data_IF_579194979051
#
_entry.id   IF_579194979051
#
_cell.length_a   1.000
_cell.length_b   1.000
_cell.length_c   1.000
_cell.angle_alpha   90.00
_cell.angle_beta   90.00
_cell.angle_gamma   90.00
#
_symmetry.space_group_name_H-M   'P 1'
#
loop_
_entity.id
_entity.type
_entity.pdbx_description
1 polymer ?
#
# COMPACT_ATOMS: atom_id res chain seq x y z
N UNK A 1 16.74 15.52 -22.36
CA UNK A 1 15.03 16.23 -22.69
C UNK A 1 14.24 16.31 -21.69
N UNK A 2 14.25 15.43 -21.02
CA UNK A 2 13.18 15.31 -19.28
C UNK A 2 13.57 16.62 -18.57
N UNK A 3 14.48 17.38 -18.71
CA UNK A 3 15.07 18.80 -17.70
C UNK A 3 14.28 19.73 -18.45
N UNK A 4 14.63 19.20 -19.86
CA UNK A 4 13.48 20.54 -21.07
C UNK A 4 12.29 20.77 -21.03
N UNK A 5 11.47 19.33 -20.83
CA UNK A 5 10.17 19.49 -20.48
C UNK A 5 9.65 19.73 -18.90
N UNK A 6 10.12 19.74 -18.15
CA UNK A 6 9.77 20.13 -16.12
C UNK A 6 10.03 21.56 -16.52
N UNK A 7 11.03 21.84 -17.61
CA UNK A 7 11.56 23.51 -17.50
C UNK A 7 10.12 24.32 -18.18
N UNK A 8 9.68 23.55 -19.45
CA UNK A 8 8.43 23.89 -20.10
C UNK A 8 7.17 23.42 -18.84
N UNK A 9 7.07 22.63 -18.04
CA UNK A 9 5.37 22.38 -17.32
C UNK A 9 5.79 23.24 -16.07
N UNK A 10 6.98 23.57 -15.59
CA UNK A 10 7.01 24.95 -14.36
C UNK A 10 6.81 26.06 -14.94
N UNK A 11 6.58 26.01 -16.42
CA UNK A 11 6.52 27.15 -16.97
C UNK A 11 4.70 27.68 -17.38
N UNK A 12 4.18 26.17 -16.93
CA UNK A 12 2.27 26.27 -16.41
C UNK A 12 1.93 26.18 -15.33
N UNK A 13 2.55 25.51 -14.31
CA UNK A 13 2.30 25.90 -13.10
C UNK A 13 1.42 27.53 -12.50
N UNK A 14 0.36 27.47 -11.95
CA UNK A 14 -0.35 28.51 -11.05
C UNK A 14 0.74 29.46 -10.25
N UNK A 15 0.87 30.69 -10.59
CA UNK A 15 2.31 31.33 -9.59
C UNK A 15 2.67 31.04 -8.20
N UNK A 16 1.82 30.47 -7.55
CA UNK A 16 1.88 30.40 -5.88
C UNK A 16 2.39 28.91 -5.75
N UNK A 17 2.43 27.91 -6.63
CA UNK A 17 3.30 26.78 -6.86
C UNK A 17 4.72 27.10 -7.56
N UNK A 18 5.40 28.06 -7.99
CA UNK A 18 6.50 28.15 -8.52
C UNK A 18 7.15 29.01 -7.54
N UNK A 19 6.65 29.61 -6.53
CA UNK A 19 7.36 30.41 -5.27
C UNK A 19 8.11 29.25 -4.23
N UNK A 20 7.50 28.58 -4.08
CA UNK A 20 7.61 27.05 -2.94
C UNK A 20 8.42 26.23 -3.65
N UNK A 21 8.71 25.73 -5.21
CA UNK A 21 9.76 25.35 -5.58
C UNK A 21 10.70 26.26 -5.64
N UNK A 22 10.56 27.08 -6.00
CA UNK A 22 12.20 28.19 -6.29
C UNK A 22 12.79 28.37 -4.96
N UNK A 23 11.95 28.30 -3.64
CA UNK A 23 12.54 28.40 -2.14
C UNK A 23 12.98 27.02 -1.64
N UNK A 24 12.83 25.99 -2.26
CA UNK A 24 13.14 24.46 -2.27
C UNK A 24 14.75 24.65 -3.33
N UNK A 25 15.19 25.29 -4.60
CA UNK A 25 15.61 24.72 -5.29
C UNK A 25 16.77 26.12 -5.05
N UNK A 26 16.53 27.04 -4.19
CA UNK A 26 17.71 27.64 -3.81
C UNK A 26 18.86 28.72 -4.56
N UNK A 27 17.53 29.16 -5.14
CA UNK A 27 17.92 30.11 -6.37
C UNK A 27 17.52 31.60 -6.07
N UNK A 28 18.21 32.43 -5.49
CA UNK A 28 17.65 33.97 -5.57
C UNK A 28 18.49 34.92 -6.76
N UNK A 29 17.51 35.27 -7.51
CA UNK A 29 17.78 36.46 -8.63
C UNK A 29 17.31 37.27 -7.96
N UNK A 30 17.61 38.23 -8.14
CA UNK A 30 17.01 39.79 -7.49
C UNK A 30 17.27 40.03 -8.82
N UNK A 31 15.98 40.97 -9.29
CA UNK A 31 14.97 41.66 -10.15
C UNK A 31 14.11 42.85 -9.45
N UNK A 32 14.62 44.09 -9.38
CA UNK A 32 13.70 45.08 -8.91
C UNK A 32 12.59 45.11 -10.06
N UNK A 33 11.75 45.93 -9.79
CA UNK A 33 10.31 47.07 -9.93
C UNK A 33 9.25 45.94 -10.45
N UNK A 34 8.75 46.43 -9.25
CA UNK A 34 6.89 47.03 -9.69
C UNK A 34 6.21 47.14 -8.47
N UNK A 35 6.17 48.45 -8.70
CA UNK A 35 4.91 49.23 -7.19
C UNK A 35 3.78 48.88 -7.39
N UNK A 36 2.56 48.80 -6.18
CA UNK A 36 1.33 49.27 -5.83
C UNK A 36 0.04 48.52 -6.79
N UNK A 37 -0.72 47.83 -6.11
CA UNK A 37 -2.14 48.52 -5.91
C UNK A 37 -2.72 47.65 -5.27
N UNK A 38 -2.79 48.09 -3.72
CA UNK A 38 -3.72 47.75 -2.77
C UNK A 38 -5.06 47.48 -3.44
N UNK A 39 -5.77 46.99 -2.24
CA UNK A 39 -7.04 46.82 -1.98
C UNK A 39 -7.58 45.49 -0.53
N UNK A 40 -7.79 46.07 0.50
CA UNK A 40 -8.66 45.31 1.82
C UNK A 40 -9.14 44.03 1.08
N UNK A 41 -9.05 42.74 2.65
CA UNK A 41 -8.96 42.84 3.94
C UNK A 41 -9.34 41.76 4.29
N UNK A 42 -8.68 41.16 5.43
CA UNK A 42 -9.30 40.94 6.66
C UNK A 42 -8.59 40.29 7.23
N UNK A 43 -7.95 40.72 8.85
CA UNK A 43 -7.23 40.52 9.82
C UNK A 43 -8.01 39.05 10.78
N UNK A 44 -6.85 38.94 10.92
CA UNK A 44 -6.42 36.85 11.57
C UNK A 44 -5.18 37.27 12.46
N UNK A 45 -5.30 37.16 13.53
CA UNK A 45 -3.86 37.35 14.48
C UNK A 45 -2.90 36.53 13.95
N UNK A 46 -2.02 36.51 13.82
CA UNK A 46 -0.24 35.65 13.57
C UNK A 46 0.05 35.36 15.34
N UNK A 47 -0.42 34.22 15.92
CA UNK A 47 0.35 33.52 16.93
C UNK A 47 1.29 32.55 16.67
N UNK A 48 2.36 33.19 17.09
CA UNK A 48 3.79 32.18 17.20
C UNK A 48 3.45 30.94 17.90
N UNK A 49 3.59 29.93 16.78
CA UNK A 49 3.08 28.55 17.26
C UNK A 49 5.01 27.76 17.43
N UNK A 50 5.14 27.73 18.07
CA UNK A 50 6.54 26.84 18.33
C UNK A 50 7.05 25.34 17.18
N UNK A 51 7.91 26.19 16.39
CA UNK A 51 8.53 25.18 16.08
C UNK A 51 8.38 24.03 15.45
N UNK A 52 6.99 23.19 15.23
CA UNK A 52 6.87 21.57 14.74
C UNK A 52 5.73 21.76 13.36
N UNK A 53 6.25 21.64 12.47
CA UNK A 53 5.96 21.71 11.16
C UNK A 53 4.73 20.70 11.28
N UNK A 54 3.40 20.53 11.77
CA UNK A 54 2.21 19.90 11.77
C UNK A 54 1.70 20.16 10.32
N UNK A 55 2.04 19.25 10.02
CA UNK A 55 1.33 18.67 8.54
C UNK A 55 -0.07 19.17 8.49
N UNK A 56 -0.79 19.96 7.82
CA UNK A 56 -2.50 20.21 7.83
C UNK A 56 -2.31 19.61 6.80
N UNK A 57 -2.90 18.31 6.69
CA UNK A 57 -4.18 17.99 5.93
C UNK A 57 -5.16 18.34 5.56
N UNK A 58 -5.18 18.95 4.38
CA UNK A 58 -5.86 19.24 3.44
C UNK A 58 -7.40 18.53 3.93
N UNK A 59 -8.06 18.50 4.53
CA UNK A 59 -9.38 17.53 4.70
C UNK A 59 -9.82 18.23 3.17
N UNK A 60 -10.07 17.36 2.37
CA UNK A 60 -10.56 17.67 0.85
C UNK A 60 -12.02 18.40 1.37
N UNK A 61 -12.70 18.83 0.55
CA UNK A 61 -14.00 19.13 0.27
C UNK A 61 -14.91 17.84 0.78
N UNK A 62 -15.63 17.85 1.95
CA UNK A 62 -16.11 16.28 2.00
C UNK A 62 -17.11 15.89 1.26
N UNK A 63 -16.29 15.24 0.05
CA UNK A 63 -18.14 14.56 -0.55
C UNK A 63 -19.17 14.03 0.40
N UNK A 64 -20.14 14.71 -0.24
CA UNK A 64 -21.30 14.69 0.73
C UNK A 64 -21.78 13.22 0.83
N UNK A 65 -21.07 12.16 -0.05
CA UNK A 65 -21.42 11.06 -0.21
C UNK A 65 -21.05 10.15 1.07
N UNK A 66 -19.72 10.62 1.99
CA UNK A 66 -19.34 10.73 3.35
C UNK A 66 -20.06 10.60 4.01
N UNK A 67 -21.05 11.08 4.21
CA UNK A 67 -22.05 11.89 4.95
C UNK A 67 -23.22 11.19 5.60
N UNK A 68 -23.43 9.78 4.63
CA UNK A 68 -24.38 8.81 4.84
C UNK A 68 -24.06 8.08 6.50
N UNK A 69 -25.33 8.43 7.16
CA UNK A 69 -25.27 7.97 9.04
C UNK A 69 -25.34 6.59 8.38
N UNK A 70 -24.19 5.75 8.92
CA UNK A 70 -24.41 4.59 9.61
C UNK A 70 -25.28 3.77 10.25
N UNK A 71 -26.36 3.03 9.53
CA UNK A 71 -27.86 2.61 9.87
C UNK A 71 -27.43 1.53 10.80
N UNK A 72 -27.54 1.76 12.40
CA UNK A 72 -27.55 0.15 12.75
C UNK A 72 -28.44 -0.24 13.86
N UNK A 73 -28.78 -1.39 13.19
CA UNK A 73 -30.39 -1.71 13.42
C UNK A 73 -30.47 -2.62 14.77
N UNK A 74 -29.38 -2.80 15.52
CA UNK A 74 -28.80 -3.93 16.50
C UNK A 74 -29.33 -2.84 17.43
N UNK A 75 -29.21 -3.35 18.92
CA UNK A 75 -29.38 -2.86 20.28
C UNK A 75 -28.92 -3.67 21.46
N UNK A 76 -28.15 -3.51 22.27
CA UNK A 76 -27.85 -3.63 23.59
C UNK A 76 -26.27 -4.29 22.99
N UNK A 77 -25.63 -5.56 23.59
CA UNK A 77 -24.56 -5.91 23.48
C UNK A 77 -23.86 -6.11 21.74
N UNK A 78 -24.65 -6.25 21.25
CA UNK A 78 -24.22 -6.85 19.97
C UNK A 78 -23.82 -5.02 18.96
N UNK A 79 -24.21 -4.05 19.99
CA UNK A 79 -23.78 -2.40 19.12
C UNK A 79 -22.21 -2.56 19.59
N UNK A 80 -22.08 -3.04 21.06
CA UNK A 80 -20.94 -2.80 21.82
C UNK A 80 -20.08 -4.07 21.51
N UNK A 81 -20.09 -4.24 20.62
CA UNK A 81 -19.17 -6.03 19.82
C UNK A 81 -19.03 -5.92 18.14
N UNK A 82 -19.73 -4.62 17.58
CA UNK A 82 -19.75 -4.40 16.32
C UNK A 82 -18.49 -3.32 16.42
N UNK A 83 -17.40 -3.20 15.30
CA UNK A 83 -16.16 -2.32 16.19
C UNK A 83 -16.53 -1.43 14.99
N UNK A 84 -17.26 -1.37 13.75
CA UNK A 84 -17.71 -0.09 13.10
C UNK A 84 -18.69 1.32 13.81
N UNK A 85 -19.55 0.71 14.78
CA UNK A 85 -20.43 1.30 15.43
C UNK A 85 -19.76 1.61 16.60
N UNK A 86 -19.05 0.62 17.61
CA UNK A 86 -18.90 0.74 18.64
C UNK A 86 -17.92 2.28 19.12
N UNK A 87 -18.42 3.33 20.10
CA UNK A 87 -17.79 4.19 20.24
C UNK A 87 -17.21 3.89 21.90
N UNK A 88 -17.19 2.79 22.49
CA UNK A 88 -17.08 2.65 23.71
C UNK A 88 -17.40 3.55 25.09
N UNK A 89 -17.03 4.20 25.48
CA UNK A 89 -17.30 5.14 27.19
C UNK A 89 -18.04 6.63 26.09
N UNK A 90 -17.71 6.83 24.34
CA UNK A 90 -18.24 7.49 23.90
C UNK A 90 -19.45 7.95 23.46
N UNK A 91 -20.40 6.51 23.93
CA UNK A 91 -21.64 6.93 23.43
C UNK A 91 -22.15 8.02 24.33
N UNK A 92 -23.09 8.65 23.76
CA UNK A 92 -23.88 9.91 23.97
C UNK A 92 -24.77 9.18 25.24
N UNK A 93 -25.36 10.06 26.32
CA UNK A 93 -26.53 9.29 27.33
C UNK A 93 -27.76 8.86 26.37
N UNK A 94 -28.09 9.72 25.21
CA UNK A 94 -29.50 9.68 24.35
C UNK A 94 -28.82 8.16 23.67
N UNK A 95 -27.57 8.08 23.03
CA UNK A 95 -27.73 6.78 22.71
C UNK A 95 -27.71 5.78 23.33
N UNK A 96 -27.17 5.84 24.78
CA UNK A 96 -27.06 4.75 25.80
C UNK A 96 -28.32 4.13 26.11
N UNK A 97 -29.30 5.15 26.00
CA UNK A 97 -30.95 4.88 25.76
C UNK A 97 -31.56 4.43 24.67
N UNK A 98 -31.19 4.86 23.77
CA UNK A 98 -31.63 4.47 22.38
C UNK A 98 -31.26 2.96 21.92
N UNK A 99 -29.82 2.79 22.24
CA UNK A 99 -29.24 1.71 21.76
C UNK A 99 -29.28 0.51 23.00
N UNK A 100 -30.23 1.07 23.79
CA UNK A 100 -30.62 0.27 25.29
C UNK A 100 -28.67 -0.56 25.80
N UNK A 101 -28.00 0.44 25.76
CA UNK A 101 -26.90 0.05 26.91
C UNK A 101 -26.61 0.87 27.66
N UNK A 102 -27.42 1.43 28.40
CA UNK A 102 -27.42 2.06 30.02
C UNK A 102 -26.90 0.47 30.86
N UNK A 103 -26.13 0.79 31.77
CA UNK A 103 -25.56 -0.53 32.52
C UNK A 103 -24.66 -1.62 31.77
N UNK A 104 -24.61 -1.31 30.89
CA UNK A 104 -23.47 -1.95 30.06
C UNK A 104 -22.00 -1.43 29.82
N UNK A 105 -22.26 -0.04 30.21
CA UNK A 105 -21.31 0.62 30.04
C UNK A 105 -20.87 1.53 31.42
N UNK A 106 -19.66 1.95 31.66
CA UNK A 106 -19.52 2.82 32.99
C UNK A 106 -19.90 4.13 33.04
N UNK A 107 -20.42 4.59 33.73
CA UNK A 107 -21.49 5.84 34.02
C UNK A 107 -20.83 7.08 33.01
N UNK A 108 -19.22 7.46 33.04
CA UNK A 108 -18.81 8.35 32.79
C UNK A 108 -18.64 8.15 31.49
N UNK A 109 -19.00 9.21 30.75
CA UNK A 109 -18.66 9.74 29.36
C UNK A 109 -17.34 10.52 29.21
N UNK A 110 -16.62 9.75 28.20
CA UNK A 110 -15.02 10.22 27.98
C UNK A 110 -15.38 10.17 26.53
N UNK A 111 -14.83 11.66 26.19
CA UNK A 111 -14.42 12.03 24.66
C UNK A 111 -13.73 11.32 24.20
N UNK A 112 -13.44 11.66 22.77
CA UNK A 112 -13.26 10.72 20.67
C UNK A 112 -11.59 11.77 21.64
N UNK A 113 -11.75 12.86 22.40
CA UNK A 113 -10.17 13.38 22.48
C UNK A 113 -9.39 12.80 23.35
N UNK A 114 -10.61 12.67 24.58
CA UNK A 114 -10.00 11.47 26.07
C UNK A 114 -9.44 10.48 25.62
N UNK A 115 -10.37 9.35 25.10
CA UNK A 115 -9.82 8.58 24.19
C UNK A 115 -8.96 8.51 23.60
N UNK A 116 -8.92 9.17 22.62
CA UNK A 116 -7.24 9.53 22.13
C UNK A 116 -5.98 9.38 22.79
N UNK A 117 -6.29 10.53 23.34
CA UNK A 117 -4.87 10.69 24.38
C UNK A 117 -4.56 9.15 25.36
N UNK A 118 -5.35 8.86 25.63
CA UNK A 118 -5.60 7.33 26.66
C UNK A 118 -4.53 6.35 25.62
N UNK A 119 -4.98 6.49 24.86
CA UNK A 119 -4.62 5.35 23.21
C UNK A 119 -2.65 5.95 23.30
N UNK A 120 -2.62 6.82 22.94
CA UNK A 120 -1.79 7.74 22.33
C UNK A 120 -0.71 7.59 23.94
N UNK A 121 -0.75 7.82 24.89
CA UNK A 121 0.13 7.16 26.54
C UNK A 121 -0.10 5.75 26.00
N UNK A 122 -0.73 4.88 26.59
CA UNK A 122 -0.06 3.48 26.43
C UNK A 122 0.33 2.76 24.96
N UNK A 123 0.59 3.72 24.00
CA UNK A 123 1.15 3.38 22.85
C UNK A 123 2.66 4.26 22.69
N UNK A 124 2.73 5.05 23.75
CA UNK A 124 4.27 5.65 23.83
C UNK A 124 5.00 5.04 24.62
N UNK A 125 4.09 4.72 26.03
CA UNK A 125 4.86 4.31 27.33
C UNK A 125 4.09 3.19 27.91
N UNK A 126 3.35 2.68 27.07
CA UNK A 126 2.82 1.32 27.37
C UNK A 126 3.91 0.18 28.23
N UNK A 127 4.15 -0.69 29.10
CA UNK A 127 4.98 -1.39 29.79
C UNK A 127 4.49 -2.81 29.14
N UNK A 128 5.03 -3.22 27.99
CA UNK A 128 5.19 -5.11 27.68
C UNK A 128 6.65 -5.10 28.05
N UNK A 129 6.46 -5.67 29.10
CA UNK A 129 7.87 -6.73 29.52
C UNK A 129 8.38 -7.82 29.12
N UNK A 130 8.18 -7.69 27.45
CA UNK A 130 8.58 -8.84 26.35
C UNK A 130 9.67 -8.54 25.93
N UNK A 131 10.30 -7.43 25.63
CA UNK A 131 11.47 -6.55 24.93
C UNK A 131 12.74 -7.73 25.18
N UNK A 132 12.40 -9.00 25.35
CA UNK A 132 14.14 -9.97 25.06
C UNK A 132 13.87 -11.36 24.26
N UNK A 133 13.74 -10.99 23.18
CA UNK A 133 13.53 -12.21 22.38
C UNK A 133 14.60 -11.97 21.28
N UNK A 134 15.67 -12.97 20.80
CA UNK A 134 16.48 -13.13 19.63
C UNK A 134 17.14 -11.99 19.61
N UNK A 135 18.29 -11.47 19.38
CA UNK A 135 19.00 -10.73 18.72
C UNK A 135 19.08 -11.25 17.26
N UNK A 136 18.94 -12.46 16.59
CA UNK A 136 19.21 -13.39 15.67
C UNK A 136 18.18 -13.15 15.01
N UNK A 137 16.92 -12.84 15.06
CA UNK A 137 15.63 -12.73 14.32
C UNK A 137 15.67 -12.25 12.64
N UNK A 138 15.76 -12.60 11.51
CA UNK A 138 15.93 -11.88 10.30
C UNK A 138 15.20 -10.48 10.65
N UNK A 139 13.95 -10.29 11.17
CA UNK A 139 13.49 -8.95 11.38
C UNK A 139 13.84 -8.16 12.20
N UNK A 140 14.70 -8.71 13.07
CA UNK A 140 15.46 -7.74 13.67
C UNK A 140 16.35 -6.87 12.52
N UNK A 141 17.24 -7.93 12.20
CA UNK A 141 17.85 -7.27 11.16
C UNK A 141 17.68 -6.43 9.93
N UNK A 142 16.34 -6.40 9.60
CA UNK A 142 15.98 -5.35 8.89
C UNK A 142 14.99 -4.27 9.58
N UNK A 143 15.44 -4.10 10.83
CA UNK A 143 14.47 -2.83 11.74
C UNK A 143 13.36 -3.00 12.38
N UNK A 144 13.11 -4.15 12.65
CA UNK A 144 12.02 -4.53 13.81
C UNK A 144 12.58 -4.81 14.93
N UNK A 145 11.77 -3.70 15.47
CA UNK A 145 12.19 -3.55 17.07
C UNK A 145 10.68 -4.47 18.13
N UNK A 146 11.10 -4.90 19.36
CA UNK A 146 10.13 -5.82 20.12
C UNK A 146 8.93 -4.69 20.16
N UNK A 147 9.18 -3.13 20.39
CA UNK A 147 8.28 -2.16 20.28
C UNK A 147 7.31 -2.02 19.36
N UNK A 148 7.72 -2.18 18.22
CA UNK A 148 6.73 -2.20 16.95
C UNK A 148 5.96 -3.52 16.67
N UNK A 149 6.14 -4.63 17.47
CA UNK A 149 5.44 -5.12 17.07
C UNK A 149 4.14 -5.35 18.51
N UNK A 150 4.58 -4.75 19.59
CA UNK A 150 3.98 -4.32 20.67
C UNK A 150 3.02 -3.62 20.18
N UNK A 151 3.24 -2.38 19.75
CA UNK A 151 2.50 -1.03 19.20
C UNK A 151 1.62 -1.83 18.09
N UNK A 152 2.02 -2.50 17.06
CA UNK A 152 1.53 -3.06 16.14
C UNK A 152 0.01 -4.34 16.81
N UNK A 153 0.65 -4.97 17.74
CA UNK A 153 -0.98 -5.66 18.38
C UNK A 153 -1.79 -5.03 19.05
N UNK A 154 -1.35 -3.89 19.87
CA UNK A 154 -2.18 -3.03 20.90
C UNK A 154 -2.81 -2.24 19.50
N UNK A 155 -2.78 -1.75 18.42
CA UNK A 155 -3.33 -0.66 17.28
C UNK A 155 -4.63 -1.76 16.92
N UNK A 156 -4.13 -2.98 16.57
CA UNK A 156 -5.00 -4.12 16.22
C UNK A 156 -6.18 -4.03 17.08
N UNK A 157 -5.81 -4.48 18.40
CA UNK A 157 -6.68 -4.68 19.40
C UNK A 157 -8.08 -3.59 19.74
N UNK A 158 -7.55 -2.28 19.24
CA UNK A 158 -8.46 -1.43 19.03
C UNK A 158 -9.11 -1.52 17.73
N UNK A 159 -8.28 -1.12 16.79
CA UNK A 159 -9.19 -1.62 15.51
C UNK A 159 -10.15 -2.77 15.62
N UNK A 160 -10.04 -3.55 16.17
CA UNK A 160 -10.79 -5.04 16.55
C UNK A 160 -11.98 -4.55 18.25
N UNK A 161 -11.73 -3.43 18.26
CA UNK A 161 -13.20 -3.20 19.35
C UNK A 161 -13.74 -1.81 18.70
N UNK A 162 -13.29 -0.54 18.65
CA UNK A 162 -13.34 0.78 18.07
C UNK A 162 -12.70 0.96 16.68
N UNK A 163 -13.41 0.78 15.33
CA UNK A 163 -12.31 1.55 14.03
C UNK A 163 -12.09 2.34 14.64
N UNK A 164 -13.48 3.50 14.44
CA UNK A 164 -13.32 4.51 14.70
C UNK A 164 -11.84 5.74 15.20
N UNK A 165 -11.88 4.73 16.37
CA UNK A 165 -10.91 5.59 17.34
C UNK A 165 -9.54 5.04 16.82
N UNK A 166 -9.41 3.77 16.31
CA UNK A 166 -8.33 3.24 15.37
C UNK A 166 -8.11 4.43 14.24
N UNK A 167 -8.71 4.49 13.50
CA UNK A 167 -8.41 5.30 12.04
C UNK A 167 -7.97 7.05 12.82
N UNK A 168 -9.05 7.16 13.93
CA UNK A 168 -8.99 8.58 14.65
C UNK A 168 -7.16 8.85 14.90
N UNK A 169 -6.31 7.86 15.82
CA UNK A 169 -5.55 7.88 16.42
C UNK A 169 -4.10 7.85 15.02
N UNK A 170 -4.49 6.48 14.27
CA UNK A 170 -3.47 6.47 12.97
C UNK A 170 -3.51 7.92 12.05
N UNK A 171 -4.84 8.18 11.60
CA UNK A 171 -4.52 9.72 11.13
C UNK A 171 -3.90 11.04 11.65
N UNK A 172 -4.44 10.76 12.47
CA UNK A 172 -3.77 12.45 13.52
C UNK A 172 -2.17 12.09 13.42
N UNK A 173 -1.70 10.67 13.80
CA UNK A 173 -0.48 10.17 13.87
C UNK A 173 0.42 9.79 13.36
N UNK A 174 -0.22 9.67 11.21
CA UNK A 174 0.17 8.83 10.78
C UNK A 174 2.06 8.98 9.98
N UNK A 175 2.73 9.80 10.30
CA UNK A 175 3.33 9.89 10.40
C UNK A 175 4.51 8.85 11.44
N UNK A 176 4.21 9.18 12.44
CA UNK A 176 4.78 7.79 13.34
C UNK A 176 4.54 6.48 13.09
N UNK A 177 2.79 6.04 12.96
CA UNK A 177 1.79 4.86 12.82
C UNK A 177 2.01 4.16 12.05
N UNK A 178 2.73 5.37 10.45
CA UNK A 178 2.13 4.22 8.87
C UNK A 178 3.11 3.18 9.30
N UNK A 179 4.50 2.62 9.62
CA UNK A 179 5.26 1.57 9.77
C UNK A 179 5.23 0.65 10.61
N UNK A 180 4.43 1.24 11.62
CA UNK A 180 3.77 0.26 12.78
C UNK A 180 2.62 -0.76 12.06
N UNK A 181 1.23 0.04 11.68
CA UNK A 181 0.37 -0.37 11.05
C UNK A 181 0.93 -1.17 9.93
N UNK A 182 1.86 -1.05 8.74
CA UNK A 182 1.95 -1.38 7.84
C UNK A 182 3.82 -2.06 7.67
N UNK A 183 4.48 -1.41 6.29
CA UNK A 183 5.54 -2.30 6.48
C UNK A 183 6.81 -1.36 7.33
N UNK A 184 8.42 -2.03 7.83
CA UNK A 184 7.78 -3.67 8.04
C UNK A 184 7.09 -4.87 8.90
N UNK A 185 6.38 -3.51 10.20
CA UNK A 185 6.15 -5.16 11.18
C UNK A 185 4.63 -5.52 10.49
N UNK A 186 4.24 -5.08 9.11
CA UNK A 186 3.36 -6.34 8.34
C UNK A 186 3.70 -7.50 8.06
N UNK A 187 4.88 -7.11 7.84
CA UNK A 187 5.64 -8.61 7.06
C UNK A 187 6.02 -9.62 8.39
N UNK A 188 6.13 -8.94 9.54
CA UNK A 188 6.03 -10.13 11.06
C UNK A 188 4.88 -10.46 10.87
N UNK A 189 3.52 -9.41 10.71
CA UNK A 189 2.71 -9.84 11.20
C UNK A 189 1.88 -11.44 10.24
N UNK A 190 2.60 -10.83 9.01
CA UNK A 190 2.84 -11.89 7.94
C UNK A 190 2.91 -13.58 8.22
N UNK A 191 3.92 -13.42 8.96
CA UNK A 191 4.86 -14.57 9.43
C UNK A 191 4.42 -15.50 10.06
N UNK A 192 3.82 -14.97 11.00
CA UNK A 192 3.16 -15.20 12.65
C UNK A 192 1.85 -15.44 12.26
N UNK A 193 0.50 -15.26 11.13
CA UNK A 193 -0.53 -14.64 10.76
C UNK A 193 -1.39 -15.83 11.20
N UNK A 194 -0.82 -17.34 11.01
CA UNK A 194 -2.08 -18.61 11.23
C UNK A 194 -1.78 -18.78 13.14
N UNK A 195 -0.99 -18.26 13.23
CA UNK A 195 -0.46 -18.59 15.12
C UNK A 195 -1.11 -17.82 15.69
N UNK A 196 -1.10 -15.88 15.47
CA UNK A 196 -1.58 -15.43 16.18
C UNK A 196 -3.32 -14.87 15.50
N UNK A 197 -3.91 -15.95 14.99
CA UNK A 197 -5.30 -15.38 14.65
C UNK A 197 -6.25 -15.39 15.79
N UNK A 198 -7.14 -14.48 15.93
CA UNK A 198 -7.88 -14.60 17.11
C UNK A 198 -9.40 -14.25 16.38
N UNK A 199 -9.49 -12.90 15.60
CA UNK A 199 -10.24 -12.48 15.08
C UNK A 199 -10.10 -12.41 13.49
N UNK A 200 -11.04 -13.06 12.62
CA UNK A 200 -11.31 -13.12 11.10
C UNK A 200 -11.55 -11.38 10.85
N UNK A 201 -10.76 -11.55 9.90
CA UNK A 201 -10.78 -9.90 8.73
C UNK A 201 -10.69 -10.31 7.53
N UNK A 202 -11.80 -9.31 7.12
CA UNK A 202 -11.58 -9.99 4.90
C UNK A 202 -11.97 -11.26 4.98
N UNK A 203 -12.30 -11.64 3.40
CA UNK A 203 -12.71 -13.19 2.44
C UNK A 203 -11.65 -13.47 2.47
N UNK A 204 -11.72 -14.92 2.79
CA UNK A 204 -10.67 -16.16 2.30
C UNK A 204 -11.85 -17.04 1.30
N UNK A 205 -11.17 -16.96 0.08
CA UNK A 205 -11.04 -17.90 -1.04
C UNK A 205 -10.43 -18.57 -1.11
N UNK A 206 -10.74 -20.04 -1.07
CA UNK A 206 -9.75 -20.89 -1.73
C UNK A 206 -10.13 -21.84 -3.19
N UNK A 207 -9.01 -22.71 -3.13
CA UNK A 207 -9.57 -23.59 -4.46
C UNK A 207 -10.28 -24.84 -4.42
N UNK A 208 -10.52 -24.76 -2.91
CA UNK A 208 -11.85 -25.79 -2.76
C UNK A 208 -13.90 -25.01 -2.54
N UNK A 209 -13.07 -23.72 -2.99
CA UNK A 209 -14.79 -22.75 -2.92
C UNK A 209 -15.15 -22.91 -4.47
N UNK A 210 -14.54 -23.73 -5.42
CA UNK A 210 -14.70 -23.63 -7.05
C UNK A 210 -15.65 -23.63 -7.20
N UNK A 211 -16.84 -23.27 -8.07
CA UNK A 211 -18.85 -23.32 -8.04
C UNK A 211 -19.06 -22.69 -6.98
N UNK A 212 -18.77 -22.07 -5.89
CA UNK A 212 -19.27 -21.48 -5.37
C UNK A 212 -18.80 -19.86 -4.61
N UNK A 213 -17.82 -19.55 -5.31
CA UNK A 213 -17.16 -18.22 -5.01
C UNK A 213 -18.22 -17.14 -5.22
N UNK A 214 -19.43 -16.96 -5.71
CA UNK A 214 -20.75 -16.09 -5.90
C UNK A 214 -21.52 -15.67 -5.03
N UNK A 215 -21.68 -17.07 -4.11
CA UNK A 215 -22.61 -17.57 -2.87
C UNK A 215 -21.67 -16.85 -1.77
N UNK A 216 -20.09 -17.29 -1.68
CA UNK A 216 -19.45 -17.19 -1.16
C UNK A 216 -19.40 -15.39 -0.41
N UNK A 217 -19.26 -14.51 -1.58
CA UNK A 217 -19.13 -13.33 -2.00
C UNK A 217 -20.17 -12.69 -1.55
N UNK A 218 -21.43 -13.32 -1.01
CA UNK A 218 -22.76 -12.75 -0.39
C UNK A 218 -22.69 -12.41 0.83
N UNK A 219 -21.43 -13.27 1.53
CA UNK A 219 -21.59 -13.66 3.03
C UNK A 219 -21.14 -12.38 3.92
N UNK A 220 -19.99 -11.28 2.88
CA UNK A 220 -19.74 -9.97 3.22
C UNK A 220 -20.62 -9.43 3.95
N UNK A 221 -20.89 -9.10 4.70
CA UNK A 221 -22.52 -8.24 5.66
C UNK A 221 -22.47 -6.12 4.50
N UNK A 222 -21.34 -6.27 4.52
CA UNK A 222 -21.38 -4.88 3.36
C UNK A 222 -21.93 -5.09 2.05
N UNK A 223 -23.12 -4.06 1.88
CA UNK A 223 -23.79 -4.33 0.71
C UNK A 223 -22.88 -3.16 -1.02
N UNK A 224 -22.02 -2.26 -0.29
CA UNK A 224 -21.20 -1.46 -1.10
C UNK A 224 -20.09 -1.97 -0.60
N UNK A 225 -18.94 -1.92 -1.67
CA UNK A 225 -17.52 -2.21 -1.59
C UNK A 225 -17.23 -1.14 -2.74
N UNK A 226 -16.22 -0.17 -2.26
CA UNK A 226 -15.17 0.39 -2.95
C UNK A 226 -14.03 0.22 -3.81
N UNK A 227 -13.26 -0.60 -2.54
CA UNK A 227 -12.03 -1.15 -3.62
C UNK A 227 -11.73 -2.90 -1.97
N UNK A 228 -11.31 -3.43 -3.34
CA UNK A 228 -10.98 -4.81 -2.81
C UNK A 228 -9.46 -4.97 -3.23
N UNK A 229 -8.78 -5.40 -1.70
CA UNK A 229 -6.96 -5.49 -2.54
C UNK A 229 -7.20 -7.28 -1.76
N UNK A 230 -6.65 -7.68 -2.63
CA UNK A 230 -6.63 -9.15 -2.96
C UNK A 230 -4.81 -9.75 -2.98
N UNK A 231 -4.66 -10.87 -2.85
CA UNK A 231 -3.19 -11.48 -2.57
C UNK A 231 -3.72 -12.77 -2.84
N UNK A 232 -2.75 -13.71 -3.20
CA UNK A 232 -2.69 -14.90 -3.33
C UNK A 232 -1.62 -15.52 -2.15
N UNK A 233 -0.43 -14.73 -1.83
CA UNK A 233 0.49 -14.84 -0.64
C UNK A 233 1.58 -15.58 -1.25
N UNK A 234 1.98 -15.08 -2.64
CA UNK A 234 2.89 -16.42 -3.41
C UNK A 234 3.99 -15.54 -3.55
N UNK A 235 3.90 -14.73 -3.01
CA UNK A 235 5.45 -13.19 -3.12
C UNK A 235 4.90 -12.11 -1.95
N UNK A 236 4.60 -12.14 -1.07
CA UNK A 236 4.60 -11.50 0.28
C UNK A 236 6.00 -10.39 0.50
N UNK A 237 5.69 -9.41 -0.09
CA UNK A 237 7.20 -8.46 0.06
C UNK A 237 8.56 -9.13 -0.28
N UNK A 238 9.60 -9.38 0.38
CA UNK A 238 10.43 -10.06 0.26
C UNK A 238 10.72 -11.12 0.91
N UNK A 239 10.13 -11.31 1.86
CA UNK A 239 9.61 -12.88 2.33
C UNK A 239 9.07 -14.37 1.60
N UNK A 240 8.56 -13.78 0.32
CA UNK A 240 8.43 -14.82 -0.24
C UNK A 240 6.98 -15.26 0.00
N UNK A 241 7.35 -17.11 -0.53
CA UNK A 241 5.45 -17.59 -0.02
C UNK A 241 5.42 -17.43 0.83
N UNK A 242 4.26 -17.09 1.52
CA UNK A 242 3.22 -17.34 2.73
C UNK A 242 2.11 -17.56 2.85
N UNK A 243 1.13 -18.21 1.62
CA UNK A 243 0.51 -18.60 1.31
C UNK A 243 -1.02 -17.86 1.73
N UNK A 244 -1.83 -18.45 2.89
CA UNK A 244 -3.02 -17.74 2.62
C UNK A 244 -2.67 -16.50 3.98
N UNK A 245 -1.41 -16.84 4.79
CA UNK A 245 -1.02 -15.64 5.60
C UNK A 245 -0.71 -14.83 4.92
N UNK A 246 -0.63 -14.51 3.67
CA UNK A 246 -0.77 -13.04 3.06
C UNK A 246 -1.87 -12.11 2.97
N UNK A 247 -2.90 -12.66 3.94
CA UNK A 247 -4.21 -11.64 4.20
C UNK A 247 -3.67 -10.46 4.89
N UNK A 248 -2.46 -10.53 6.01
CA UNK A 248 -2.49 -9.30 6.85
C UNK A 248 -1.72 -8.32 5.71
N UNK A 249 -1.42 -7.99 4.40
CA UNK A 249 -1.14 -7.54 3.65
C UNK A 249 -2.40 -6.84 2.78
N UNK A 250 -3.26 -7.76 2.35
CA UNK A 250 -5.13 -7.16 1.90
C UNK A 250 -5.31 -5.97 3.28
N UNK A 251 -5.00 -6.85 4.40
CA UNK A 251 -5.56 -5.69 5.61
C UNK A 251 -4.87 -4.69 5.76
N UNK A 252 -3.31 -4.46 5.75
CA UNK A 252 -2.70 -3.68 6.22
C UNK A 252 -2.85 -2.52 5.07
N UNK A 253 -2.84 -2.98 3.39
CA UNK A 253 -3.60 -2.04 2.65
C UNK A 253 -4.72 -0.94 2.74
N UNK A 254 -5.49 -1.75 3.29
CA UNK A 254 -6.75 -1.30 3.08
C UNK A 254 -7.15 -0.75 4.37
N UNK A 255 -6.43 -0.45 5.47
CA UNK A 255 -5.83 0.57 6.80
C UNK A 255 -5.37 1.56 5.84
N UNK A 256 -4.59 1.71 4.84
CA UNK A 256 -3.59 2.96 4.00
C UNK A 256 -4.73 3.28 3.44
N UNK A 257 -5.62 2.78 2.69
CA UNK A 257 -6.75 3.33 1.87
C UNK A 257 -7.66 4.10 2.86
N UNK A 258 -8.40 3.91 4.07
CA UNK A 258 -9.03 4.70 5.26
C UNK A 258 -7.95 5.55 5.47
N UNK A 259 -6.90 5.58 5.99
CA UNK A 259 -6.28 6.52 6.84
C UNK A 259 -5.99 7.64 6.31
N UNK A 260 -5.38 6.81 4.78
CA UNK A 260 -4.37 8.45 4.22
C UNK A 260 -5.31 8.44 2.56
N UNK A 261 -5.94 7.71 2.07
CA UNK A 261 -6.91 8.19 1.44
C UNK A 261 -8.20 8.52 1.41
N UNK A 262 -8.88 8.41 2.52
CA UNK A 262 -10.42 8.61 3.35
C UNK A 262 -11.39 7.43 2.60
N UNK A 263 -11.12 6.54 2.51
CA UNK A 263 -11.65 5.44 2.31
C UNK A 263 -12.88 5.41 2.91
N UNK A 264 -14.23 4.73 3.02
CA UNK A 264 -14.91 4.07 4.12
C UNK A 264 -14.61 3.01 4.65
N UNK A 265 -14.27 2.58 5.71
CA UNK A 265 -13.84 1.34 6.39
C UNK A 265 -14.58 -0.03 6.61
N UNK A 266 -16.12 0.58 6.53
CA UNK A 266 -17.69 -0.52 6.26
C UNK A 266 -17.56 -0.62 4.32
N UNK A 267 -16.69 -0.26 3.72
CA UNK A 267 -16.49 -0.26 2.28
C UNK A 267 -15.59 -0.33 1.27
N UNK A 268 -14.75 -0.96 2.25
CA UNK A 268 -12.81 -1.89 1.86
C UNK A 268 -13.41 -3.24 2.08
N UNK A 269 -12.88 -4.45 1.75
CA UNK A 269 -12.46 -5.76 1.34
C UNK A 269 -11.51 -5.86 0.89
N UNK A 270 -10.64 -6.44 2.25
CA UNK A 270 -9.34 -7.33 1.94
C UNK A 270 -9.64 -8.74 1.83
N UNK A 271 -8.89 -9.20 0.80
CA UNK A 271 -9.15 -10.69 0.42
C UNK A 271 -7.92 -11.51 0.34
N UNK A 272 -8.03 -12.86 0.63
CA UNK A 272 -7.00 -13.45 0.22
C UNK A 272 -7.62 -14.79 -0.70
N UNK A 273 -6.83 -15.12 -1.50
CA UNK A 273 -6.97 -16.38 -2.83
C UNK A 273 -6.01 -17.49 -2.09
N UNK A 274 -6.60 -18.19 -1.39
CA UNK A 274 -5.68 -19.71 -1.31
C UNK A 274 -6.09 -20.61 -2.07
N UNK A 275 -4.98 -21.13 -3.14
CA UNK A 275 -4.76 -21.98 -3.85
C UNK A 275 -3.63 -23.06 -3.36
N UNK A 276 -2.99 -23.14 -1.96
CA UNK A 276 -2.19 -23.91 -1.15
C UNK A 276 -0.34 -23.19 -1.58
N UNK A 277 0.26 -23.36 -0.81
CA UNK A 277 1.69 -22.58 -0.55
C UNK A 277 2.58 -24.18 -1.24
N UNK A 278 3.35 -23.32 -1.64
CA UNK A 278 4.77 -23.98 -1.88
C UNK A 278 5.77 -24.17 -1.06
N UNK A 279 5.88 -23.22 0.48
CA UNK A 279 6.35 -22.93 1.01
C UNK A 279 6.08 -24.15 2.67
N UNK A 280 7.22 -25.30 2.33
CA UNK A 280 7.12 -27.05 2.73
C UNK A 280 7.32 -26.33 4.47
N UNK A 281 7.88 -24.81 5.30
CA UNK A 281 7.49 -25.07 6.58
C UNK A 281 6.19 -24.78 6.85
N UNK A 282 5.73 -23.52 6.28
CA UNK A 282 3.86 -23.65 6.86
C UNK A 282 3.48 -24.79 6.77
N UNK A 283 3.21 -25.64 5.31
CA UNK A 283 2.76 -26.97 5.31
C UNK A 283 3.42 -28.52 6.52
N UNK A 284 4.41 -28.00 7.07
CA UNK A 284 4.50 -28.77 7.95
C UNK A 284 4.25 -28.11 9.42
N UNK A 285 3.74 -26.72 9.57
CA UNK A 285 3.58 -26.31 11.20
C UNK A 285 1.74 -26.58 11.04
N UNK A 286 1.68 -27.01 12.47
CA UNK A 286 0.01 -27.76 12.60
C UNK A 286 -0.78 -26.17 12.35
N UNK A 287 -0.10 -25.16 12.92
CA UNK A 287 -1.10 -24.11 13.18
C UNK A 287 -1.28 -22.96 11.89
N UNK A 288 -0.75 -24.06 10.69
CA UNK A 288 -1.05 -22.96 9.59
C UNK A 288 -2.58 -23.32 9.58
N UNK A 289 -3.38 -22.32 8.89
CA UNK A 289 -4.64 -22.35 8.65
C UNK A 289 -5.00 -22.24 6.99
N UNK A 290 -4.22 -22.28 6.11
CA UNK A 290 -4.46 -22.24 4.89
C UNK A 290 -4.25 -23.71 3.90
N UNK A 291 -4.58 -23.64 2.85
CA UNK A 291 -4.62 -25.31 2.44
C UNK A 291 -3.07 -25.82 2.62
N UNK A 292 -3.06 -27.33 2.97
CA UNK A 292 -2.36 -27.96 2.90
C UNK A 292 -2.03 -29.03 2.13
N UNK A 293 -1.60 -27.93 0.86
CA UNK A 293 -0.61 -28.69 -0.23
C UNK A 293 -0.27 -27.85 -1.29
N UNK A 294 0.20 -28.12 -2.10
CA UNK A 294 1.49 -27.32 -3.38
C UNK A 294 0.50 -26.37 -4.00
N UNK A 295 0.82 -25.04 -4.70
CA UNK A 295 0.06 -24.50 -5.17
C UNK A 295 -0.47 -25.11 -6.47
N UNK A 296 -1.45 -24.59 -6.98
CA UNK A 296 -2.28 -24.77 -8.34
C UNK A 296 -1.13 -24.02 -8.72
N UNK A 297 -0.96 -24.40 -10.51
CA UNK A 297 -0.68 -23.79 -11.47
C UNK A 297 -1.54 -24.00 -12.69
N UNK A 298 -0.84 -23.16 -13.76
CA UNK A 298 -1.43 -22.93 -15.11
C UNK A 298 -2.92 -22.67 -14.94
N UNK A 299 -3.64 -23.60 -15.80
CA UNK A 299 -5.14 -23.29 -16.26
C UNK A 299 -5.92 -23.00 -14.81
N UNK A 300 -5.45 -24.22 -14.27
CA UNK A 300 -6.30 -24.51 -12.56
C UNK A 300 -6.04 -23.40 -12.07
N UNK A 301 -4.84 -22.81 -11.74
CA UNK A 301 -4.83 -21.51 -10.53
C UNK A 301 -5.67 -20.36 -11.62
N UNK A 302 -5.46 -20.18 -12.98
CA UNK A 302 -6.47 -19.36 -13.68
C UNK A 302 -7.46 -19.16 -13.22
N UNK A 303 -8.36 -20.57 -13.17
CA UNK A 303 -9.52 -20.34 -13.11
C UNK A 303 -10.28 -20.21 -12.00
N UNK A 304 -9.57 -20.61 -11.32
CA UNK A 304 -9.34 -19.95 -9.29
C UNK A 304 -9.82 -18.70 -9.60
N UNK A 305 -9.00 -17.95 -9.75
CA UNK A 305 -8.67 -16.26 -9.88
C UNK A 305 -10.20 -15.65 -10.94
N UNK A 306 -10.42 -16.34 -12.10
CA UNK A 306 -11.40 -15.83 -13.09
C UNK A 306 -13.02 -16.33 -12.26
N UNK A 307 -13.04 -17.08 -11.23
CA UNK A 307 -14.22 -17.37 -10.87
C UNK A 307 -14.38 -16.34 -9.37
N UNK A 308 -13.20 -16.11 -8.94
CA UNK A 308 -13.10 -14.84 -7.87
C UNK A 308 -13.27 -13.52 -8.36
N UNK A 309 -13.11 -13.46 -9.57
CA UNK A 309 -13.11 -11.92 -9.81
C UNK A 309 -14.10 -11.89 -10.77
N UNK A 310 -14.92 -12.81 -11.42
CA UNK A 310 -16.48 -13.04 -11.76
C UNK A 310 -17.12 -12.81 -10.50
N UNK A 311 -16.88 -13.32 -9.39
CA UNK A 311 -17.81 -13.37 -8.13
C UNK A 311 -17.94 -12.20 -7.52
N UNK A 312 -16.82 -11.77 -7.53
CA UNK A 312 -16.63 -10.36 -6.73
C UNK A 312 -17.21 -8.81 -7.50
N UNK A 313 -17.14 -8.95 -8.65
CA UNK A 313 -17.75 -8.18 -9.78
C UNK A 313 -19.26 -8.46 -10.10
N UNK A 314 -19.56 -9.23 -10.00
CA UNK A 314 -21.23 -9.68 -9.80
C UNK A 314 -21.90 -9.30 -8.68
N UNK A 315 -21.13 -9.43 -7.47
CA UNK A 315 -21.79 -8.41 -6.49
C UNK A 315 -21.61 -7.01 -6.33
N UNK A 316 -19.88 -6.68 -6.61
CA UNK A 316 -19.94 -5.32 -6.63
C UNK A 316 -19.24 -4.95 -8.16
N UNK A 317 -19.78 -4.52 -9.04
CA UNK A 317 -19.24 -3.97 -10.29
C UNK A 317 -18.55 -2.41 -10.31
N UNK A 318 -18.75 -2.09 -9.28
CA UNK A 318 -18.31 -1.08 -9.00
C UNK A 318 -16.67 -1.21 -8.47
N UNK A 319 -16.53 -2.13 -7.90
CA UNK A 319 -15.53 -2.06 -6.67
C UNK A 319 -14.06 -2.03 -7.81
N UNK A 320 -13.23 -1.15 -7.24
CA UNK A 320 -11.80 -1.34 -7.73
C UNK A 320 -10.92 -2.73 -6.89
N UNK A 321 -10.13 -3.55 -7.56
CA UNK A 321 -9.68 -4.62 -7.84
C UNK A 321 -8.01 -4.11 -7.45
N UNK A 322 -7.31 -4.16 -6.21
CA UNK A 322 -5.78 -3.89 -6.20
C UNK A 322 -5.45 -5.88 -6.26
N UNK A 323 -4.70 -5.95 -7.27
CA UNK A 323 -3.68 -7.26 -6.84
C UNK A 323 -2.58 -6.91 -6.08
N UNK A 324 -2.27 -7.36 -5.29
CA UNK A 324 -0.67 -7.14 -3.90
C UNK A 324 0.00 -8.57 -3.93
N UNK A 325 0.78 -8.52 -4.25
CA UNK A 325 2.33 -9.62 -3.77
C UNK A 325 2.05 -11.07 -4.43
N UNK A 326 1.81 -10.95 -5.92
CA UNK A 326 1.92 -12.08 -6.60
C UNK A 326 2.63 -12.14 -7.15
N UNK A 327 3.28 -13.50 -7.03
CA UNK A 327 4.58 -13.52 -8.04
C UNK A 327 4.67 -13.32 -9.27
N UNK A 328 5.98 -13.06 -9.76
CA UNK A 328 5.92 -12.12 -10.93
C UNK A 328 5.60 -12.85 -12.16
N UNK A 329 5.40 -14.08 -12.47
CA UNK A 329 5.12 -14.99 -13.11
C UNK A 329 3.18 -14.46 -13.74
N UNK A 330 2.60 -14.79 -12.81
CA UNK A 330 1.10 -14.53 -12.91
C UNK A 330 1.05 -12.97 -12.79
N UNK A 331 1.50 -12.08 -11.92
CA UNK A 331 1.00 -10.83 -11.75
C UNK A 331 0.82 -9.83 -13.34
N UNK A 332 1.90 -9.82 -14.12
CA UNK A 332 1.50 -9.37 -15.13
C UNK A 332 0.36 -10.22 -16.03
N UNK A 333 0.33 -11.54 -16.12
CA UNK A 333 -0.92 -12.16 -16.92
C UNK A 333 -2.02 -11.68 -16.10
N UNK A 334 -2.11 -11.61 -14.84
CA UNK A 334 -3.85 -11.50 -14.44
C UNK A 334 -4.05 -9.76 -14.72
N UNK A 335 -3.09 -8.52 -14.65
CA UNK A 335 -3.16 -7.55 -14.97
C UNK A 335 -3.12 -7.79 -16.16
N UNK A 336 -3.11 -8.35 -16.99
CA UNK A 336 -2.87 -8.27 -19.09
C UNK A 336 -5.02 -8.72 -18.76
N UNK A 337 -4.87 -9.61 -18.15
CA UNK A 337 -6.21 -10.70 -18.65
C UNK A 337 -7.41 -9.69 -18.21
N UNK A 338 -7.48 -8.66 -16.79
CA UNK A 338 -8.44 -8.16 -16.53
C UNK A 338 -8.38 -6.71 -16.41
N UNK A 339 -7.53 -5.71 -16.94
CA UNK A 339 -7.67 -4.76 -16.75
C UNK A 339 -8.61 -4.12 -18.01
N UNK A 340 -8.48 -4.34 -18.96
CA UNK A 340 -9.15 -4.01 -19.82
C UNK A 340 -11.50 -3.78 -19.80
N UNK A 341 -11.47 -4.89 -19.06
CA UNK A 341 -12.96 -5.57 -18.37
C UNK A 341 -13.22 -5.30 -17.59
N UNK A 342 -12.36 -4.36 -16.01
CA UNK A 342 -12.56 -3.95 -14.83
C UNK A 342 -11.62 -3.06 -14.57
N UNK A 343 -12.37 -2.25 -13.19
CA UNK A 343 -11.91 -1.49 -12.87
C UNK A 343 -10.55 -2.33 -12.32
N UNK A 344 -9.18 -2.26 -12.32
CA UNK A 344 -8.43 -3.02 -11.50
C UNK A 344 -6.81 -2.85 -11.96
N UNK A 345 -6.17 -2.52 -10.59
CA UNK A 345 -4.32 -2.57 -11.38
C UNK A 345 -3.66 -3.58 -10.58
N UNK A 346 -2.42 -3.78 -10.15
CA UNK A 346 -1.32 -4.05 -9.44
C UNK A 346 -0.35 -3.42 -8.91
N UNK A 347 -0.46 -3.14 -7.79
CA UNK A 347 0.24 -1.93 -7.19
C UNK A 347 1.89 -2.22 -7.23
N UNK A 348 2.32 -3.47 -7.50
CA UNK A 348 3.88 -3.87 -7.00
C UNK A 348 3.88 -3.32 -8.20
N UNK A 349 3.43 -3.48 -9.70
CA UNK A 349 3.89 -3.20 -11.37
C UNK A 349 3.40 -2.02 -11.30
N UNK A 350 2.44 -1.56 -10.96
CA UNK A 350 1.85 0.29 -11.35
C UNK A 350 2.00 1.00 -10.35
N UNK A 351 1.55 1.06 -9.03
CA UNK A 351 2.20 1.52 -7.99
C UNK A 351 3.36 2.33 -7.85
N UNK A 352 4.56 1.18 -7.58
CA UNK A 352 5.56 1.49 -7.55
C UNK A 352 5.88 2.19 -8.50
N UNK A 353 5.65 1.83 -9.75
CA UNK A 353 6.41 2.61 -11.01
C UNK A 353 5.98 3.88 -10.65
N UNK A 354 4.61 4.32 -10.15
CA UNK A 354 4.57 6.03 -10.52
C UNK A 354 4.90 6.21 -8.98
N UNK A 355 5.32 5.48 -7.88
CA UNK A 355 5.86 6.38 -6.86
C UNK A 355 7.48 6.83 -7.28
N UNK A 356 8.36 5.80 -7.71
CA UNK A 356 9.38 6.08 -8.68
C UNK A 356 9.16 6.87 -9.70
N UNK A 357 8.78 7.02 -10.46
CA UNK A 357 8.47 7.90 -11.66
C UNK A 357 7.80 9.76 -10.64
N UNK A 358 7.26 9.78 -9.70
CA UNK A 358 7.08 10.81 -8.88
C UNK A 358 8.12 11.34 -8.16
N UNK A 359 9.31 10.68 -7.72
CA UNK A 359 10.58 10.66 -6.94
C UNK A 359 11.37 11.03 -7.67
N UNK A 360 11.66 10.70 -9.16
CA UNK A 360 12.35 10.99 -10.34
C UNK A 360 11.76 12.31 -10.39
N UNK A 361 10.73 13.01 -11.30
CA UNK A 361 10.41 14.02 -11.28
C UNK A 361 10.38 15.21 -10.28
N UNK A 362 10.69 14.73 -9.03
CA UNK A 362 10.42 15.99 -7.99
C UNK A 362 12.32 15.70 -8.08
N UNK A 363 12.83 15.31 -8.31
CA UNK A 363 15.02 15.08 -8.09
C UNK A 363 14.89 15.90 -9.25
N UNK A 364 14.67 15.50 -10.37
CA UNK A 364 15.36 15.40 -11.49
C UNK A 364 16.42 17.11 -11.72
N UNK A 365 17.41 17.01 -11.90
CA UNK A 365 18.36 17.14 -12.49
C UNK A 365 19.13 16.30 -12.82
N UNK A 366 18.83 15.09 -13.10
CA UNK A 366 19.43 13.52 -13.77
C UNK A 366 19.77 13.60 -14.95
N UNK A 367 20.58 13.07 -15.56
CA UNK A 367 21.00 12.60 -16.85
C UNK A 367 20.47 11.57 -18.17
N UNK A 368 19.21 11.08 -17.22
CA UNK A 368 18.48 10.57 -18.26
C UNK A 368 18.71 8.76 -18.80
N UNK A 369 19.79 7.92 -17.93
CA UNK A 369 20.00 6.96 -17.86
C UNK A 369 19.84 5.73 -16.36
N UNK A 370 19.77 4.87 -16.59
CA UNK A 370 19.15 4.12 -15.70
C UNK A 370 19.90 2.86 -15.51
N UNK A 371 20.63 1.93 -14.36
CA UNK A 371 20.81 1.22 -13.72
C UNK A 371 19.68 0.78 -12.46
N UNK A 372 19.14 -0.80 -13.10
CA UNK A 372 18.19 -1.08 -12.60
C UNK A 372 18.26 -2.57 -12.19
N UNK A 373 18.02 -2.64 -10.58
CA UNK A 373 18.91 -3.84 -9.74
C UNK A 373 17.07 -4.59 -9.47
N UNK A 374 16.77 -5.85 -10.08
CA UNK A 374 16.13 -6.55 -10.01
C UNK A 374 15.08 -6.65 -11.19
N UNK A 375 14.82 -7.32 -12.17
CA UNK A 375 14.13 -7.95 -13.09
C UNK A 375 12.64 -8.35 -12.67
N UNK A 376 12.30 -8.24 -11.68
CA UNK A 376 10.87 -8.60 -11.41
C UNK A 376 9.85 -7.85 -11.45
N UNK A 377 8.56 -7.99 -10.92
CA UNK A 377 7.40 -7.21 -11.52
C UNK A 377 7.56 -5.78 -11.27
N UNK A 378 8.40 -5.21 -9.73
CA UNK A 378 8.62 -3.98 -9.55
C UNK A 378 9.13 -3.34 -10.13
N UNK A 379 10.76 -3.85 -9.96
CA UNK A 379 11.62 -3.42 -11.15
C UNK A 379 11.01 -2.82 -13.00
N UNK A 380 10.36 -4.19 -13.21
CA UNK A 380 9.81 -3.70 -14.34
C UNK A 380 8.86 -3.12 -15.20
N UNK A 381 7.88 -2.65 -14.29
CA UNK A 381 7.35 -1.91 -14.17
C UNK A 381 7.75 -0.57 -14.04
N UNK A 382 8.70 -0.48 -13.36
CA UNK A 382 9.27 1.34 -13.16
C UNK A 382 9.86 1.09 -14.61
N UNK A 383 10.83 0.41 -15.09
CA UNK A 383 11.22 0.58 -16.16
C UNK A 383 10.33 0.88 -17.20
N UNK A 384 9.42 0.30 -17.41
CA UNK A 384 8.40 0.37 -18.39
C UNK A 384 8.15 2.23 -18.56
N UNK A 385 7.47 2.27 -17.31
CA UNK A 385 6.89 3.52 -16.84
C UNK A 385 7.91 4.74 -17.25
N UNK A 386 9.22 4.76 -17.09
CA UNK A 386 9.82 5.74 -16.86
C UNK A 386 10.60 5.81 -18.75
N UNK A 387 10.42 4.77 -19.28
CA UNK A 387 10.52 4.61 -20.45
C UNK A 387 9.47 4.93 -21.69
N UNK A 388 8.09 4.83 -20.99
CA UNK A 388 6.56 5.24 -21.32
C UNK A 388 6.93 7.37 -21.04
N UNK A 389 7.32 7.46 -20.09
CA UNK A 389 7.91 8.96 -19.61
C UNK A 389 8.95 9.68 -20.59
N UNK A 390 9.47 8.69 -20.41
CA UNK A 390 11.04 9.31 -22.03
C UNK A 390 10.23 9.62 -23.21
N UNK A 391 9.37 8.45 -23.79
CA UNK A 391 8.75 8.34 -25.25
C UNK A 391 8.16 10.08 -25.24
N UNK A 392 6.98 9.86 -24.12
CA UNK A 392 5.75 10.96 -24.13
C UNK A 392 6.57 12.66 -24.03
N UNK A 393 7.59 12.64 -23.59
CA UNK A 393 8.72 13.86 -23.62
C UNK A 393 9.37 13.76 -25.03
N UNK A 394 9.44 12.77 -25.97
CA UNK A 394 10.11 12.96 -27.46
C UNK A 394 10.90 12.52 -27.45
N UNK A 395 11.34 11.70 -26.75
CA UNK A 395 12.65 10.42 -27.09
C UNK A 395 12.16 9.42 -28.05
N UNK A 396 12.98 8.68 -29.00
CA UNK A 396 12.36 7.78 -29.65
C UNK A 396 12.07 6.38 -28.67
N UNK A 397 11.60 5.19 -29.43
CA UNK A 397 11.32 4.46 -28.29
C UNK A 397 12.21 3.45 -28.18
N UNK A 398 13.27 3.52 -29.05
CA UNK A 398 14.80 2.81 -28.99
C UNK A 398 15.74 3.41 -28.02
N UNK A 399 15.98 4.30 -28.41
CA UNK A 399 16.16 5.91 -27.67
C UNK A 399 16.36 5.77 -26.05
N UNK A 400 15.03 5.36 -25.78
CA UNK A 400 14.31 6.07 -24.44
C UNK A 400 14.54 4.49 -23.45
N UNK A 401 14.19 3.05 -24.34
CA UNK A 401 14.88 1.80 -23.96
C UNK A 401 16.16 1.73 -24.26
N UNK A 402 16.84 2.22 -24.54
CA UNK A 402 18.38 2.06 -24.91
C UNK A 402 19.16 2.70 -23.10
N UNK A 403 18.43 3.33 -22.39
CA UNK A 403 18.62 4.60 -21.11
C UNK A 403 18.84 3.36 -20.27
N UNK A 404 18.63 2.04 -20.20
CA UNK A 404 18.35 1.00 -19.29
C UNK A 404 19.02 -0.21 -19.12
N UNK A 405 19.77 -0.18 -18.06
CA UNK A 405 20.60 -1.32 -17.72
C UNK A 405 19.87 -2.26 -17.21
N UNK A 406 19.43 -3.48 -16.87
CA UNK A 406 18.59 -4.45 -16.06
C UNK A 406 19.41 -5.21 -15.46
N UNK A 407 19.43 -5.65 -14.15
CA UNK A 407 20.06 -6.44 -13.50
C UNK A 407 19.53 -7.46 -13.08
N UNK A 408 19.53 -8.84 -13.01
CA UNK A 408 18.72 -10.08 -11.80
C UNK A 408 19.53 -10.48 -10.94
N UNK A 409 19.33 -11.90 -10.51
CA UNK A 409 20.08 -13.07 -9.98
C UNK A 409 21.66 -12.88 -10.32
N UNK A 410 21.34 -13.37 -11.46
CA UNK A 410 22.41 -13.92 -12.78
C UNK A 410 23.26 -12.38 -13.08
N UNK A 411 22.93 -11.28 -12.54
CA UNK A 411 24.12 -10.32 -13.22
C UNK A 411 22.98 -9.44 -13.98
N UNK A 412 23.66 -8.88 -15.12
CA UNK A 412 23.00 -7.80 -16.15
C UNK A 412 22.92 -8.76 -17.17
N UNK A 413 21.68 -8.59 -17.88
CA UNK A 413 20.79 -9.09 -18.92
C UNK A 413 21.19 -8.11 -19.89
N UNK A 414 21.71 -9.45 -21.35
CA UNK A 414 21.94 -9.24 -22.29
C UNK A 414 20.86 -9.78 -23.74
N UNK A 415 21.03 -9.68 -24.09
CA UNK A 415 20.46 -10.65 -25.61
C UNK A 415 20.95 -12.00 -25.80
N UNK A 416 21.88 -11.99 -25.30
CA UNK A 416 22.54 -13.74 -25.24
C UNK A 416 21.76 -14.38 -24.28
N UNK A 417 20.84 -13.85 -23.19
CA UNK A 417 19.79 -14.57 -21.99
C UNK A 417 18.34 -14.05 -22.55
N UNK A 418 17.80 -13.46 -23.73
CA UNK A 418 16.97 -12.41 -23.73
C UNK A 418 15.69 -14.08 -23.99
N UNK A 419 15.71 -15.28 -24.25
CA UNK A 419 15.19 -16.48 -24.47
C UNK A 419 14.78 -16.84 -23.33
N UNK A 420 15.87 -16.63 -22.36
CA UNK A 420 15.03 -16.96 -20.82
C UNK A 420 14.67 -16.50 -20.26
N UNK A 421 14.38 -14.95 -20.30
CA UNK A 421 13.92 -13.36 -19.58
C UNK A 421 12.24 -13.33 -19.62
N UNK A 422 11.35 -12.73 -18.95
CA UNK A 422 10.18 -12.27 -19.23
C UNK A 422 9.71 -11.75 -20.36
N UNK A 423 9.17 -11.63 -21.21
CA UNK A 423 8.65 -10.68 -22.44
C UNK A 423 8.41 -9.26 -21.90
N UNK A 424 8.70 -8.73 -20.62
CA UNK A 424 8.45 -7.97 -20.40
C UNK A 424 10.03 -7.14 -20.65
N UNK A 425 11.02 -7.85 -20.01
CA UNK A 425 12.32 -7.28 -19.99
C UNK A 425 13.44 -7.49 -21.31
N UNK A 426 12.55 -8.41 -22.15
CA UNK A 426 13.33 -8.72 -23.88
C UNK A 426 13.79 -7.44 -24.09
N UNK A 427 12.86 -6.56 -23.92
CA UNK A 427 13.06 -4.98 -25.20
C UNK A 427 14.11 -4.66 -24.17
N UNK A 428 14.73 -4.73 -23.11
CA UNK A 428 15.73 -3.72 -22.73
C UNK A 428 16.77 -4.63 -22.70
N UNK A 429 16.96 -5.71 -23.36
CA UNK A 429 17.98 -6.19 -22.90
C UNK A 429 19.09 -5.53 -23.88
N UNK A 430 20.26 -5.45 -23.29
CA UNK A 430 21.50 -5.05 -23.86
C UNK A 430 22.25 -5.68 -25.09
N UNK A 431 22.34 -5.01 -26.20
CA UNK A 431 23.05 -6.09 -27.19
C UNK A 431 24.41 -6.75 -27.27
N UNK A 432 24.30 -7.65 -27.67
CA UNK A 432 25.61 -8.61 -27.27
C UNK A 432 26.37 -8.27 -28.10
N UNK A 433 28.01 -7.76 -27.38
CA UNK A 433 29.52 -7.37 -28.16
C UNK A 433 29.33 -5.99 -28.64
N UNK A 434 28.53 -5.06 -27.90
CA UNK A 434 28.62 -3.24 -28.25
C UNK A 434 29.35 -2.59 -26.97
N UNK A 435 29.65 -3.41 -26.33
CA UNK A 435 30.43 -2.83 -25.04
C UNK A 435 31.34 -3.51 -24.22
N UNK A 436 31.91 -2.82 -23.20
CA UNK A 436 33.03 -3.47 -22.36
C UNK A 436 31.77 -4.29 -21.29
N UNK A 437 30.29 -4.15 -20.98
CA UNK A 437 29.40 -4.98 -20.14
C UNK A 437 29.48 -6.06 -20.93
N UNK A 438 29.30 -7.25 -20.15
CA UNK A 438 29.04 -8.50 -20.63
C UNK A 438 27.98 -9.39 -19.81
N UNK A 439 26.81 -10.09 -20.46
CA UNK A 439 25.51 -10.94 -19.77
C UNK A 439 26.77 -11.13 -18.30
N UNK A 440 25.93 -11.07 -17.16
CA UNK A 440 26.30 -11.49 -15.74
C UNK A 440 26.73 -10.36 -15.54
N UNK A 441 27.31 -9.16 -15.70
CA UNK A 441 27.79 -7.90 -15.09
C UNK A 441 27.70 -7.74 -13.79
N UNK A 442 28.47 -7.31 -12.90
CA UNK A 442 27.82 -6.80 -11.48
C UNK A 442 27.25 -5.22 -11.70
N UNK A 443 26.33 -5.36 -10.60
CA UNK A 443 26.07 -3.97 -10.09
C UNK A 443 27.14 -2.63 -10.45
N UNK A 444 28.22 -2.91 -9.60
CA UNK A 444 29.40 -2.27 -9.92
C UNK A 444 29.97 -2.44 -10.93
N UNK A 445 30.26 -2.98 -11.71
CA UNK A 445 30.11 -2.60 -13.64
C UNK A 445 29.54 -1.88 -14.56
N UNK A 446 28.19 -2.10 -13.66
CA UNK A 446 27.04 -1.16 -14.84
C UNK A 446 27.05 0.01 -14.44
N UNK A 447 27.12 0.25 -13.18
CA UNK A 447 27.03 1.54 -12.72
C UNK A 447 28.64 2.42 -12.97
N UNK A 448 29.58 2.00 -12.99
CA UNK A 448 30.85 2.47 -13.02
C UNK A 448 30.40 2.69 -14.90
N UNK A 449 30.27 1.79 -15.80
CA UNK A 449 30.07 2.62 -17.36
C UNK A 449 29.30 3.54 -17.44
N UNK A 450 28.20 3.21 -16.78
CA UNK A 450 26.59 4.10 -16.75
C UNK A 450 27.53 5.60 -16.37
N UNK A 451 28.47 5.57 -15.44
CA UNK A 451 28.50 7.15 -14.56
C UNK A 451 29.70 7.71 -15.67
N UNK A 452 30.33 6.63 -16.31
CA UNK A 452 31.69 7.01 -17.45
C UNK A 452 31.14 7.73 -19.10
N UNK A 453 30.00 6.49 -19.44
CA UNK A 453 29.68 7.17 -20.59
C UNK A 453 28.49 8.25 -20.61
#
# INVERSE_FOLDING_TARGET
>A
MIRRALLQQHAELPITARREVRRALGTTVTSAGDEKRGAAGSSGEAGEDDGEVRWRYHRGVPDRRQELPTYVRDLGKPVLLDPLVNKGTAFLWSERERFHLRGLLPARMVTMEEQTAKVLEEYREGSWDKAARDPNDEMVQAGLTPDNIRKWEYLKGIQGQNETLFYRVVMDNFAEMASVVYTPTVGWACLNFSRMFRIARGMYFSAKDRGHMVSIAYNWPSHEVDAIVVTDGSRILGLGDLGMNGMGISIGKLDLYVAAAGFHPARVLPCVIDVGTNNKKLRADKSYLGLNQERLEGDEYLQVVDEFVAAVKARWPKALIQFEDFRTEYASKLLERYRYKHLCFNDDIQGTAATALAGIYAGLAATGRFVVCGAGSAGMGVVQWLCKAMEKHGAPPDEAAGNFWILDADGLITEARSSTVENATRRFARPTGGGELKDGSNVEQASSYVEIT
#
